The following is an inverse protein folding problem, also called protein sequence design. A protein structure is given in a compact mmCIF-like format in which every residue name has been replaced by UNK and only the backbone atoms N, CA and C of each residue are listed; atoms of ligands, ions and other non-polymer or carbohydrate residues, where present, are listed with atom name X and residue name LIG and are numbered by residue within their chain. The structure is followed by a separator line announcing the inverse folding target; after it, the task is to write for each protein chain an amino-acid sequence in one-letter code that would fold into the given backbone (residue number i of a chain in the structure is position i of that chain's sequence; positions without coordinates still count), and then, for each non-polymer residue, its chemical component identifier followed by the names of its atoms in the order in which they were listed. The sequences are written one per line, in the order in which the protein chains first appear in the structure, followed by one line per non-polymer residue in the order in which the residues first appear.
data_IF_008830072805
#
_entry.id   IF_008830072805
#
_cell.length_a   1.000
_cell.length_b   1.000
_cell.length_c   1.000
_cell.angle_alpha   90.00
_cell.angle_beta   90.00
_cell.angle_gamma   90.00
#
_symmetry.space_group_name_H-M   'P 1'
#
loop_
_entity.id
_entity.type
_entity.pdbx_description
1 polymer ?
#
# COMPACT_ATOMS: atom_id res chain seq x y z
N UNK A 1 -7.62 5.68 19.51
CA UNK A 1 -7.33 6.52 18.70
C UNK A 1 -8.35 7.36 18.21
N UNK A 2 -8.52 8.70 18.03
CA UNK A 2 -9.86 9.25 17.32
C UNK A 2 -9.80 9.21 15.93
N UNK A 3 -10.97 8.32 15.69
CA UNK A 3 -11.47 7.92 14.30
C UNK A 3 -12.67 8.48 13.76
N UNK A 4 -12.35 9.84 13.00
CA UNK A 4 -13.63 10.25 12.30
C UNK A 4 -13.93 9.56 10.98
N UNK A 5 -15.58 9.61 10.55
CA UNK A 5 -16.29 8.80 9.61
C UNK A 5 -16.58 9.75 8.93
N UNK A 6 -16.20 10.54 7.62
CA UNK A 6 -16.72 11.73 6.66
C UNK A 6 -17.52 10.94 5.84
N UNK A 7 -18.80 11.55 5.58
CA UNK A 7 -19.44 11.46 4.68
C UNK A 7 -20.06 13.07 4.48
N UNK A 8 -20.91 12.96 2.89
CA UNK A 8 -21.52 14.05 2.63
C UNK A 8 -23.24 13.80 1.86
N UNK A 9 -23.99 14.85 2.73
CA UNK A 9 -25.48 14.70 1.91
C UNK A 9 -25.82 14.95 0.49
N UNK A 10 -24.93 15.72 0.04
CA UNK A 10 -25.17 14.93 -1.83
C UNK A 10 -24.90 14.30 -2.09
N UNK A 11 -23.90 12.97 -1.51
CA UNK A 11 -23.39 11.86 -1.90
C UNK A 11 -24.30 10.70 -1.80
N UNK A 12 -24.69 10.14 -3.02
CA UNK A 12 -25.67 8.99 -2.78
C UNK A 12 -25.19 7.93 -1.51
N UNK A 13 -23.75 7.52 -2.56
CA UNK A 13 -22.87 6.44 -1.91
C UNK A 13 -22.47 6.41 -0.64
N UNK A 14 -22.30 7.62 -0.26
CA UNK A 14 -21.42 8.27 0.92
C UNK A 14 -23.00 7.99 2.31
N UNK A 15 -24.16 8.83 1.69
CA UNK A 15 -24.84 8.32 2.69
C UNK A 15 -25.45 6.81 2.66
N UNK A 16 -25.36 6.39 1.96
CA UNK A 16 -26.02 5.07 1.69
C UNK A 16 -24.73 3.77 2.24
N UNK A 17 -23.40 4.10 2.55
CA UNK A 17 -22.68 3.86 3.58
C UNK A 17 -22.68 3.83 5.03
N UNK A 18 -22.75 5.28 5.61
CA UNK A 18 -22.90 5.76 6.19
C UNK A 18 -24.03 5.09 7.00
N UNK A 19 -24.99 4.93 6.67
CA UNK A 19 -26.89 4.53 6.81
C UNK A 19 -26.44 2.71 7.13
N UNK A 20 -25.82 2.13 6.61
CA UNK A 20 -25.39 0.60 6.33
C UNK A 20 -24.63 0.48 7.83
N UNK A 21 -23.65 1.54 7.69
CA UNK A 21 -22.77 1.59 8.85
C UNK A 21 -23.92 1.55 10.35
N UNK A 22 -24.55 2.46 10.67
CA UNK A 22 -25.35 2.76 11.78
C UNK A 22 -26.46 1.84 11.60
N UNK A 23 -26.86 1.25 10.56
CA UNK A 23 -27.69 -0.19 10.85
C UNK A 23 -26.84 -1.52 11.58
N UNK A 24 -25.62 -1.64 11.05
CA UNK A 24 -25.07 -2.90 11.27
C UNK A 24 -24.68 -2.62 13.38
N UNK A 25 -23.91 -1.58 13.34
CA UNK A 25 -24.13 -1.16 14.79
C UNK A 25 -25.32 -1.32 15.65
N UNK A 26 -25.99 -0.68 15.63
CA UNK A 26 -27.63 -1.14 16.29
C UNK A 26 -27.75 -2.73 16.07
N UNK A 27 -27.69 -3.20 15.29
CA UNK A 27 -27.97 -4.65 15.27
C UNK A 27 -27.38 -4.99 15.92
N UNK A 28 -26.14 -5.52 16.26
CA UNK A 28 -24.97 -6.53 16.69
C UNK A 28 -23.72 -5.68 17.83
N UNK A 29 -24.38 -4.17 18.30
CA UNK A 29 -23.37 -3.55 19.08
C UNK A 29 -22.23 -2.89 18.59
N UNK A 30 -21.70 -2.08 19.26
CA UNK A 30 -19.97 -2.06 18.95
C UNK A 30 -18.96 -2.11 18.74
N UNK A 31 -19.03 -3.39 19.88
CA UNK A 31 -18.32 -3.99 20.33
C UNK A 31 -18.18 -5.49 19.41
N UNK A 32 -19.11 -5.47 18.64
CA UNK A 32 -19.14 -6.65 17.78
C UNK A 32 -17.56 -6.15 16.34
N UNK A 33 -17.26 -4.81 16.31
CA UNK A 33 -16.77 -4.03 15.18
C UNK A 33 -15.18 -3.82 15.91
N UNK A 34 -14.04 -4.32 15.10
CA UNK A 34 -12.59 -4.08 15.73
C UNK A 34 -12.42 -2.85 15.51
N UNK A 35 -13.04 -1.78 14.68
CA UNK A 35 -13.10 -0.22 14.65
C UNK A 35 -13.21 0.50 15.62
N UNK A 36 -13.87 -0.42 16.47
CA UNK A 36 -14.01 0.25 18.09
C UNK A 36 -12.97 0.16 19.73
N UNK A 37 -12.30 -1.22 18.91
CA UNK A 37 -11.46 -1.93 19.70
C UNK A 37 -10.76 -0.64 20.22
N UNK A 38 -10.49 0.27 21.24
CA UNK A 38 -9.71 0.87 22.18
C UNK A 38 -9.71 2.17 21.09
N UNK A 39 -10.96 2.37 20.51
CA UNK A 39 -11.04 3.70 19.84
C UNK A 39 -12.22 4.33 19.96
N UNK A 40 -11.68 5.95 20.17
CA UNK A 40 -13.27 6.58 19.86
C UNK A 40 -13.76 6.62 18.17
N UNK A 41 -14.67 6.48 18.08
CA UNK A 41 -15.25 6.91 16.73
C UNK A 41 -16.16 7.64 16.69
N UNK A 42 -15.68 8.86 15.82
CA UNK A 42 -17.06 9.88 16.07
C UNK A 42 -17.29 10.00 14.40
N UNK A 43 -18.32 10.13 13.96
CA UNK A 43 -19.44 10.80 12.80
C UNK A 43 -19.56 12.29 11.89
N UNK A 44 -18.88 12.50 11.10
CA UNK A 44 -19.49 13.96 10.77
C UNK A 44 -19.96 13.77 9.16
N UNK A 45 -20.66 14.69 9.22
CA UNK A 45 -21.39 14.41 7.69
C UNK A 45 -21.43 16.24 7.22
N UNK A 46 -20.80 16.61 6.20
CA UNK A 46 -21.01 17.85 5.45
C UNK A 46 -22.32 18.10 4.11
N UNK A 47 -23.04 19.20 3.32
CA UNK A 47 -23.54 19.46 2.92
C UNK A 47 -22.78 19.48 1.29
N UNK A 48 -21.66 19.92 1.46
CA UNK A 48 -20.61 20.53 0.26
C UNK A 48 -20.11 18.83 -0.04
N UNK A 49 -19.40 19.10 -1.49
CA UNK A 49 -19.57 18.12 -2.30
C UNK A 49 -17.63 17.83 -1.58
N UNK A 50 -17.78 16.50 -0.64
CA UNK A 50 -16.34 15.83 -0.19
C UNK A 50 -15.22 16.57 -0.30
N UNK A 51 -14.62 16.13 -1.95
CA UNK A 51 -13.84 16.95 -2.64
C UNK A 51 -13.27 18.86 -2.12
N UNK A 52 -14.24 18.91 -1.87
CA UNK A 52 -14.13 20.84 -1.36
C UNK A 52 -14.66 20.81 0.35
N UNK A 53 -14.58 19.67 0.93
CA UNK A 53 -15.23 20.19 2.36
C UNK A 53 -14.55 20.99 3.38
N UNK A 54 -14.78 21.92 3.48
CA UNK A 54 -14.19 22.54 4.78
C UNK A 54 -13.90 21.70 6.06
N UNK A 55 -12.56 21.55 6.47
CA UNK A 55 -11.98 21.26 7.80
C UNK A 55 -12.78 21.00 8.86
N UNK A 56 -13.51 22.51 8.92
CA UNK A 56 -14.06 22.76 10.68
C UNK A 56 -15.19 21.67 10.47
N UNK A 57 -15.76 20.92 9.28
CA UNK A 57 -16.43 19.71 9.71
C UNK A 57 -15.70 18.72 10.52
N UNK A 58 -14.53 18.68 10.75
CA UNK A 58 -13.77 17.45 11.22
C UNK A 58 -13.33 17.93 12.81
N UNK A 59 -13.24 16.69 13.68
CA UNK A 59 -12.48 16.85 14.81
C UNK A 59 -10.55 17.24 14.27
N UNK A 60 -10.43 18.28 15.30
CA UNK A 60 -9.04 19.11 14.84
C UNK A 60 -8.19 17.51 15.41
N UNK A 61 -8.22 16.82 16.54
CA UNK A 61 -7.93 16.28 17.23
C UNK A 61 -7.67 14.41 16.45
N UNK A 62 -8.70 14.13 15.45
CA UNK A 62 -8.50 13.31 15.06
C UNK A 62 -7.13 12.63 14.63
N UNK A 63 -7.16 11.32 14.60
CA UNK A 63 -5.95 10.83 14.46
C UNK A 63 -5.84 9.98 12.88
N UNK A 64 -7.11 9.85 12.67
CA UNK A 64 -7.43 9.28 11.03
C UNK A 64 -8.90 9.70 10.90
N UNK A 65 -8.81 10.09 9.45
CA UNK A 65 -10.01 10.50 9.11
C UNK A 65 -10.55 9.12 7.92
N UNK A 66 -11.47 8.74 7.52
CA UNK A 66 -11.78 7.63 7.01
C UNK A 66 -13.35 8.28 5.95
N UNK A 67 -13.11 8.62 4.66
CA UNK A 67 -14.16 9.46 4.11
C UNK A 67 -14.66 8.29 3.30
N UNK A 68 -16.67 8.16 3.25
CA UNK A 68 -17.04 7.58 2.48
C UNK A 68 -17.91 8.15 1.42
N UNK A 69 -17.84 7.81 0.00
CA UNK A 69 -17.56 8.33 -0.86
C UNK A 69 -17.98 7.42 -1.97
N UNK A 70 -18.57 8.09 -3.20
CA UNK A 70 -18.73 7.94 -4.36
C UNK A 70 -17.90 7.40 -5.02
N UNK A 71 -17.53 6.64 -6.30
CA UNK A 71 -16.12 6.63 -7.20
C UNK A 71 -17.17 6.97 -8.32
N UNK A 72 -17.25 8.07 -9.48
CA UNK A 72 -17.40 8.15 -10.39
C UNK A 72 -16.33 7.67 -12.08
N UNK A 73 -16.67 7.04 -12.89
CA UNK A 73 -15.99 7.02 -13.88
C UNK A 73 -16.71 7.26 -15.43
N UNK A 74 -15.61 7.56 -16.43
CA UNK A 74 -16.57 7.86 -17.65
C UNK A 74 -16.33 6.30 -18.14
N UNK A 75 -15.72 5.29 -17.74
CA UNK A 75 -15.47 4.13 -18.47
C UNK A 75 -15.75 3.05 -16.97
N UNK A 76 -17.45 3.14 -16.97
CA UNK A 76 -18.04 2.55 -15.69
C UNK A 76 -17.55 0.97 -15.38
N UNK A 77 -17.17 0.82 -14.27
CA UNK A 77 -17.32 -0.52 -13.81
C UNK A 77 -17.83 -0.86 -12.58
N UNK A 78 -18.46 -1.99 -11.98
CA UNK A 78 -18.68 -2.14 -10.91
C UNK A 78 -17.72 -2.10 -9.73
N UNK A 79 -16.89 -1.56 -9.04
CA UNK A 79 -16.08 -1.57 -7.67
C UNK A 79 -15.75 -1.07 -6.51
N UNK A 80 -14.77 -1.33 -5.92
CA UNK A 80 -15.40 -0.93 -4.63
C UNK A 80 -13.92 -0.54 -4.13
N UNK A 81 -13.50 0.55 -3.66
CA UNK A 81 -11.86 1.53 -4.44
C UNK A 81 -11.65 1.76 -2.69
N UNK A 82 -10.12 2.33 -2.59
CA UNK A 82 -9.62 3.23 -1.60
C UNK A 82 -8.39 4.01 -2.26
N UNK A 83 -8.46 4.93 -1.62
CA UNK A 83 -7.56 5.82 -2.07
C UNK A 83 -6.80 7.09 -1.03
N UNK A 84 -5.54 7.64 -1.31
CA UNK A 84 -5.30 8.81 -0.33
C UNK A 84 -6.23 10.25 -1.29
N UNK A 85 -5.97 11.02 -1.02
CA UNK A 85 -6.31 12.26 -1.98
C UNK A 85 -4.97 12.99 -1.62
N UNK A 86 -5.49 13.57 -3.18
CA UNK A 86 -4.04 14.59 -3.60
C UNK A 86 -3.91 15.10 -5.08
N UNK A 87 -2.74 16.15 -5.37
CA UNK A 87 -2.93 16.12 -6.44
C UNK A 87 -1.38 16.62 -6.91
N UNK A 88 -1.08 15.94 -8.34
CA UNK A 88 0.58 16.21 -8.55
C UNK A 88 0.84 17.05 -9.28
N UNK A 89 -0.12 17.65 -9.41
CA UNK A 89 -0.35 19.17 -10.26
C UNK A 89 -1.54 19.93 -10.10
N UNK A 90 -2.65 20.51 -11.05
CA UNK A 90 -3.54 21.55 -10.38
C UNK A 90 -4.86 20.90 -9.69
N UNK A 91 -5.18 21.66 -8.39
CA UNK A 91 -6.46 20.92 -8.05
C UNK A 91 -7.49 21.08 -8.40
N UNK A 92 -7.85 20.60 -9.88
CA UNK A 92 -9.05 21.29 -10.24
C UNK A 92 -10.28 20.18 -9.56
N UNK A 93 -9.99 19.45 -8.97
CA UNK A 93 -11.12 18.69 -8.18
C UNK A 93 -10.98 19.01 -6.71
N UNK A 94 -10.66 20.08 -6.37
CA UNK A 94 -10.35 20.19 -4.76
C UNK A 94 -8.87 19.96 -4.49
N UNK A 95 -8.34 20.88 -3.12
CA UNK A 95 -7.23 20.61 -2.43
C UNK A 95 -6.50 21.45 -3.21
N UNK A 96 -5.17 22.11 -2.78
CA UNK A 96 -4.63 22.77 -3.14
C UNK A 96 -3.14 22.26 -4.13
N UNK A 97 -3.17 23.19 -5.13
CA UNK A 97 -1.97 22.51 -6.24
C UNK A 97 -0.43 22.04 -5.78
N UNK A 98 -0.30 20.98 -6.38
CA UNK A 98 1.18 20.10 -5.99
C UNK A 98 1.12 19.93 -4.30
N UNK A 99 -0.23 19.56 -3.94
CA UNK A 99 -0.06 19.44 -2.60
C UNK A 99 -0.91 17.95 -2.56
N UNK A 100 0.09 16.77 -1.69
CA UNK A 100 -0.45 15.63 -1.00
C UNK A 100 -1.42 15.80 0.41
N UNK A 101 -2.42 15.06 0.34
CA UNK A 101 -2.87 14.53 1.93
C UNK A 101 -2.09 13.90 2.33
N UNK A 102 -2.12 14.30 4.01
CA UNK A 102 -1.95 13.01 4.48
C UNK A 102 -2.79 11.44 4.00
N UNK A 103 -1.97 10.63 4.75
CA UNK A 103 -2.47 9.25 4.57
C UNK A 103 -2.27 8.86 5.52
N UNK A 104 -2.98 7.03 5.79
CA UNK A 104 -2.51 6.34 6.56
C UNK A 104 -2.54 4.59 5.75
N UNK A 105 -1.45 4.30 5.54
CA UNK A 105 -0.77 3.10 4.29
C UNK A 105 -1.64 1.91 5.05
N UNK A 106 -1.46 1.79 6.73
CA UNK A 106 -1.77 0.36 7.36
C UNK A 106 -3.51 0.87 7.20
N UNK A 107 -4.16 1.78 7.54
CA UNK A 107 -5.50 1.92 7.24
C UNK A 107 -6.56 1.26 5.99
N UNK A 108 -5.49 1.86 5.19
CA UNK A 108 -5.78 1.94 3.14
C UNK A 108 -5.67 -0.08 3.18
N UNK A 109 -4.55 -0.10 3.30
CA UNK A 109 -4.60 -1.77 3.24
C UNK A 109 -5.38 -2.54 4.19
N UNK A 110 -6.14 -2.18 5.34
CA UNK A 110 -7.13 -3.16 6.30
C UNK A 110 -8.08 -2.97 5.27
N UNK A 111 -8.94 -1.70 5.22
CA UNK A 111 -9.89 -1.86 4.62
C UNK A 111 -10.22 -2.40 2.91
N UNK A 112 -8.79 -1.90 1.94
CA UNK A 112 -8.53 -3.13 1.09
C UNK A 112 -8.47 -4.70 1.10
N UNK A 113 -8.27 -4.83 2.10
CA UNK A 113 -7.98 -6.45 2.40
C UNK A 113 -10.06 -6.90 2.79
N UNK A 114 -10.74 -5.87 3.54
CA UNK A 114 -11.81 -6.25 3.91
C UNK A 114 -12.76 -5.88 2.77
N UNK A 115 -12.51 -5.34 1.86
CA UNK A 115 -13.37 -5.34 0.16
C UNK A 115 -13.01 -6.56 0.04
N UNK A 116 -12.11 -7.14 -0.59
CA UNK A 116 -11.82 -8.24 -1.15
C UNK A 116 -12.69 -9.54 0.02
N UNK A 117 -12.69 -8.86 0.61
CA UNK A 117 -13.74 -10.63 1.68
C UNK A 117 -14.99 -9.91 1.66
N UNK A 118 -15.26 -8.74 1.51
CA UNK A 118 -16.83 -8.13 1.48
C UNK A 118 -17.36 -8.35 -0.03
N UNK A 119 -16.59 -8.11 -0.60
CA UNK A 119 -17.30 -7.45 -1.89
C UNK A 119 -18.12 -8.50 -2.71
N UNK A 120 -19.63 -8.21 -3.15
CA UNK A 120 -20.75 -8.70 -3.48
C UNK A 120 -19.56 -9.37 -5.04
N UNK A 121 -20.30 -10.38 -5.32
CA UNK A 121 -19.92 -10.87 -7.03
C UNK A 121 -20.31 -10.00 -8.29
N UNK A 122 -19.40 -9.87 -9.22
CA UNK A 122 -19.31 -9.33 -10.02
C UNK A 122 -19.08 -7.38 -10.18
N UNK A 123 -18.28 -7.47 -8.62
CA UNK A 123 -17.58 -5.87 -8.53
C UNK A 123 -15.68 -6.07 -8.19
N UNK A 124 -15.81 -5.17 -8.51
CA UNK A 124 -13.91 -5.09 -8.64
C UNK A 124 -13.73 -4.66 -6.81
N UNK A 125 -11.92 -4.61 -7.00
CA UNK A 125 -11.53 -4.54 -5.46
C UNK A 125 -10.35 -3.98 -5.88
N UNK A 126 -9.93 -2.73 -5.63
CA UNK A 126 -8.51 -1.74 -5.72
C UNK A 126 -8.41 -0.66 -4.95
N UNK A 127 -7.12 -0.35 -4.75
CA UNK A 127 -6.82 1.14 -5.00
C UNK A 127 -7.08 1.69 -6.14
N UNK A 128 -7.11 2.99 -6.11
CA UNK A 128 -6.74 4.30 -6.79
C UNK A 128 -5.86 4.80 -6.69
N UNK A 129 -4.79 5.51 -7.65
CA UNK A 129 -3.77 6.31 -7.48
C UNK A 129 -4.42 7.63 -6.52
N UNK A 130 -3.45 8.52 -6.22
CA UNK A 130 -3.63 9.88 -5.14
C UNK A 130 -3.94 10.77 -6.72
N UNK A 131 -5.22 11.03 -6.14
CA UNK A 131 -6.12 12.34 -6.77
C UNK A 131 -6.82 13.11 -5.82
N UNK A 132 -7.35 14.31 -6.62
CA UNK A 132 -8.24 15.08 -5.99
C UNK A 132 -7.84 15.61 -4.73
N UNK A 133 -9.50 16.34 -4.36
CA UNK A 133 -8.72 17.38 -2.82
C UNK A 133 -9.68 15.99 -1.76
N UNK A 134 -9.39 16.56 -0.34
CA UNK A 134 -9.30 17.36 0.21
C UNK A 134 -7.86 17.73 0.31
N UNK A 135 -6.61 18.15 0.28
CA UNK A 135 -5.18 17.98 0.59
C UNK A 135 -4.85 18.80 2.49
N UNK A 136 -5.96 19.60 2.69
CA UNK A 136 -5.33 20.55 4.19
C UNK A 136 -6.20 19.49 5.71
N UNK A 137 -6.64 18.41 5.14
CA UNK A 137 -7.36 17.82 6.34
C UNK A 137 -6.41 17.75 7.18
N UNK A 138 -6.61 17.75 8.49
CA UNK A 138 -5.70 18.17 9.96
C UNK A 138 -5.21 16.81 10.18
N UNK A 139 -5.68 15.17 10.08
CA UNK A 139 -5.04 13.84 9.56
C UNK A 139 -5.13 13.10 8.63
N UNK A 140 -4.05 11.70 8.92
CA UNK A 140 -4.53 11.01 8.08
C UNK A 140 -5.71 10.90 7.46
N UNK A 141 -6.10 11.22 5.88
CA UNK A 141 -7.04 11.05 5.41
C UNK A 141 -7.02 9.85 4.14
N UNK A 142 -8.10 9.17 4.30
CA UNK A 142 -8.19 8.30 2.98
C UNK A 142 -9.78 8.19 2.38
N UNK A 143 -10.04 7.75 0.96
CA UNK A 143 -10.98 7.77 0.71
C UNK A 143 -11.70 6.34 0.78
N UNK A 144 -13.37 5.43 0.70
CA UNK A 144 -13.26 4.19 0.71
C UNK A 144 -14.53 4.35 0.12
N UNK A 145 -14.74 4.01 -1.66
CA UNK A 145 -15.54 4.44 -2.26
C UNK A 145 -16.79 3.24 -2.94
N UNK A 146 -17.82 3.29 -3.12
CA UNK A 146 -18.13 2.77 -4.17
C UNK A 146 -18.38 3.29 -5.53
N UNK A 147 -18.53 2.57 -6.58
CA UNK A 147 -18.95 2.85 -8.14
C UNK A 147 -19.13 2.02 -8.89
N UNK A 148 -19.00 2.46 -10.25
CA UNK A 148 -18.74 3.91 -10.68
C UNK A 148 -20.07 4.53 -11.15
N UNK A 149 -21.35 4.21 -11.10
CA UNK A 149 -22.57 4.92 -11.69
C UNK A 149 -23.84 4.49 -10.40
N UNK A 150 -24.54 5.37 -10.41
CA UNK A 150 -25.90 5.68 -9.55
C UNK A 150 -26.61 4.15 -9.33
N UNK A 151 -26.69 3.20 -10.43
CA UNK A 151 -26.76 1.86 -9.99
C UNK A 151 -25.57 1.50 -8.61
N UNK A 152 -24.63 1.22 -8.61
CA UNK A 152 -23.70 0.94 -7.85
C UNK A 152 -23.49 1.85 -6.29
N UNK A 153 -23.59 2.60 -6.86
CA UNK A 153 -23.89 3.60 -5.63
C UNK A 153 -25.29 3.31 -4.66
N UNK A 154 -26.10 2.75 -4.96
CA UNK A 154 -27.75 2.18 -4.29
C UNK A 154 -27.66 0.95 -4.74
N UNK A 155 -26.79 -0.06 -4.90
CA UNK A 155 -26.83 -1.33 -4.60
C UNK A 155 -26.45 -1.54 -2.95
N UNK A 156 -27.12 -2.24 -2.56
CA UNK A 156 -26.92 -2.64 -1.23
C UNK A 156 -26.06 -3.60 -0.20
N UNK A 157 -25.79 -4.37 -1.74
CA UNK A 157 -24.53 -5.34 -1.48
C UNK A 157 -23.26 -4.58 -1.37
N UNK A 158 -23.25 -3.73 -1.94
CA UNK A 158 -22.11 -2.79 -2.17
C UNK A 158 -21.71 -2.09 -1.26
N UNK A 159 -22.51 -1.21 -0.71
CA UNK A 159 -22.42 -0.39 -0.12
C UNK A 159 -22.56 -1.11 1.17
N UNK A 160 -23.05 -1.93 1.69
CA UNK A 160 -23.17 -2.54 3.18
C UNK A 160 -21.71 -3.71 3.15
N UNK A 161 -20.94 -3.73 2.09
CA UNK A 161 -19.69 -4.73 1.97
C UNK A 161 -18.68 -3.35 2.05
N UNK A 162 -18.91 -1.91 1.37
CA UNK A 162 -17.75 -0.84 2.18
C UNK A 162 -18.59 -0.33 3.74
N UNK A 163 -19.26 -0.30 3.94
CA UNK A 163 -19.97 -0.20 5.46
C UNK A 163 -18.94 -1.15 6.43
N UNK A 164 -19.00 -3.14 6.07
CA UNK A 164 -18.13 -3.47 6.77
C UNK A 164 -16.86 -3.71 6.65
N UNK A 165 -16.49 -3.11 5.75
CA UNK A 165 -14.62 -3.13 5.50
C UNK A 165 -13.95 -2.01 6.13
N UNK A 166 -14.69 -1.00 6.76
CA UNK A 166 -14.55 -0.10 7.08
C UNK A 166 -15.33 -0.34 8.76
N UNK A 167 -15.85 -0.95 9.46
CA UNK A 167 -16.09 -1.36 10.67
C UNK A 167 -15.50 -2.54 11.11
N UNK A 168 -15.01 -3.34 10.32
CA UNK A 168 -13.97 -4.11 10.28
C UNK A 168 -12.70 -4.13 10.22
N UNK A 169 -12.19 -2.57 10.08
CA UNK A 169 -10.88 -2.43 9.61
C UNK A 169 -9.61 -2.72 10.83
N UNK A 170 -9.26 -3.27 10.73
CA UNK A 170 -8.22 -3.65 12.20
C UNK A 170 -6.57 -3.80 11.15
N UNK A 171 -6.00 -2.09 11.35
CA UNK A 171 -4.69 -2.24 10.84
C UNK A 171 -3.46 -3.39 11.25
N UNK A 172 -2.64 -3.97 10.55
CA UNK A 172 -1.80 -4.74 11.61
C UNK A 172 -0.36 -3.29 11.75
N UNK A 173 -0.04 -4.26 12.83
CA UNK A 173 1.68 -2.91 13.16
C UNK A 173 2.62 -3.41 12.50
N UNK A 174 2.55 -4.27 11.79
CA UNK A 174 3.50 -5.59 10.73
C UNK A 174 3.44 -4.97 9.51
N UNK A 175 2.87 -4.35 9.00
CA UNK A 175 2.96 -3.65 7.66
C UNK A 175 3.98 -2.60 7.78
N UNK A 176 4.43 -3.03 6.12
CA UNK A 176 5.10 -1.53 5.48
C UNK A 176 4.87 -0.92 5.03
N UNK A 177 4.79 0.38 4.97
CA UNK A 177 4.24 1.70 4.54
C UNK A 177 5.44 1.91 2.98
N UNK A 178 4.51 1.97 1.99
CA UNK A 178 5.83 2.03 0.86
C UNK A 178 4.54 3.38 -0.20
N UNK A 179 5.65 4.00 -0.92
CA UNK A 179 4.68 4.95 -2.18
C UNK A 179 4.91 3.85 -3.03
N UNK A 180 4.31 4.04 -4.46
CA UNK A 180 3.44 3.24 -5.71
C UNK A 180 3.74 4.49 -6.54
N UNK A 181 4.55 3.80 -7.88
CA UNK A 181 4.78 4.69 -9.48
C UNK A 181 4.20 3.83 -10.52
N UNK A 182 3.36 4.16 -11.11
CA UNK A 182 2.96 3.43 -12.64
C UNK A 182 2.08 2.95 -11.83
N UNK A 183 1.08 2.55 -13.21
CA UNK A 183 0.16 1.95 -13.57
C UNK A 183 -1.07 2.54 -13.97
N UNK A 184 -2.30 1.93 -14.09
CA UNK A 184 -3.31 2.67 -14.06
C UNK A 184 -4.43 3.68 -13.20
N UNK A 185 -5.42 4.08 -13.05
CA UNK A 185 -6.16 4.84 -12.24
C UNK A 185 -6.51 3.90 -11.51
N UNK A 186 -6.58 2.40 -11.29
CA UNK A 186 -6.53 1.15 -10.58
C UNK A 186 -5.79 0.89 -10.07
N UNK A 187 -4.47 1.22 -10.25
CA UNK A 187 -3.50 0.66 -9.11
C UNK A 187 -3.49 -0.59 -9.11
N UNK A 188 -3.34 -1.69 -10.18
CA UNK A 188 -3.89 -3.18 -10.27
C UNK A 188 -2.84 -3.65 -9.29
N UNK A 189 -1.66 -3.49 -9.99
CA UNK A 189 -0.35 -4.43 -8.69
C UNK A 189 -0.47 -3.77 -7.57
N UNK A 190 -0.26 -2.41 -7.36
CA UNK A 190 -0.12 -2.11 -5.91
C UNK A 190 -1.53 -2.60 -5.15
N UNK A 191 -2.93 -2.81 -5.61
CA UNK A 191 -4.18 -3.74 -5.30
C UNK A 191 -3.52 -5.10 -4.69
N UNK A 192 -3.21 -5.36 -5.10
CA UNK A 192 -1.95 -6.89 -5.38
C UNK A 192 -1.19 -6.75 -4.17
N UNK A 193 -0.29 -6.32 -4.44
CA UNK A 193 0.62 -6.11 -3.27
C UNK A 193 -0.02 -5.64 -2.24
N UNK A 194 -0.90 -4.67 -1.88
CA UNK A 194 -1.85 -4.18 -0.46
C UNK A 194 -2.52 -5.71 -0.23
N UNK A 195 -2.64 -7.01 -0.98
CA UNK A 195 -3.90 -7.69 -0.73
C UNK A 195 -2.67 -8.87 -0.33
N UNK A 196 -1.83 -9.45 -1.16
CA UNK A 196 -1.46 -10.38 -1.06
C UNK A 196 0.24 -10.13 0.09
N UNK A 197 0.77 -9.32 0.47
CA UNK A 197 2.20 -9.02 0.85
C UNK A 197 1.80 -8.02 2.42
N UNK A 198 3.06 -7.64 2.76
CA UNK A 198 2.78 -6.82 3.81
C UNK A 198 3.06 -5.44 3.38
N UNK A 199 3.48 -5.13 2.20
CA UNK A 199 3.50 -4.31 1.54
C UNK A 199 2.08 -3.07 2.03
N UNK A 200 2.30 -2.07 2.46
CA UNK A 200 0.67 -1.04 2.65
C UNK A 200 1.08 0.58 1.71
N UNK A 201 -0.26 0.45 0.83
CA UNK A 201 0.33 1.39 0.12
C UNK A 201 -0.51 2.82 0.59
N UNK A 202 0.96 3.68 0.39
CA UNK A 202 0.39 5.33 0.80
C UNK A 202 0.32 5.79 -0.86
N UNK A 203 0.78 6.89 -1.11
CA UNK A 203 0.81 7.86 -2.21
C UNK A 203 1.01 6.78 -3.59
N UNK A 204 0.36 6.57 -4.45
CA UNK A 204 0.20 5.82 -5.63
C UNK A 204 0.42 7.27 -7.04
N UNK A 205 1.06 7.05 -7.43
CA UNK A 205 1.40 8.07 -8.92
C UNK A 205 1.20 6.93 -10.41
N UNK A 206 0.58 8.26 -11.13
CA UNK A 206 0.01 7.17 -12.32
C UNK A 206 0.85 6.95 -13.19
N UNK A 207 1.43 6.12 -14.37
CA UNK A 207 1.88 6.15 -14.74
C UNK A 207 1.99 7.73 -16.05
N UNK A 208 1.12 7.99 -16.10
CA UNK A 208 1.16 9.30 -16.89
C UNK A 208 2.12 10.69 -16.11
N UNK A 209 2.11 10.98 -14.85
CA UNK A 209 2.71 11.58 -13.76
C UNK A 209 4.37 11.71 -13.38
N UNK A 210 4.66 9.87 -13.91
CA UNK A 210 6.08 9.58 -13.15
C UNK A 210 6.79 10.14 -14.38
N UNK A 211 6.81 10.53 -15.89
CA UNK A 211 7.64 11.31 -16.60
C UNK A 211 8.42 12.35 -16.08
N UNK A 212 7.27 13.15 -15.09
CA UNK A 212 7.27 14.66 -15.11
C UNK A 212 7.75 14.79 -13.50
N UNK A 213 7.53 13.21 -13.12
CA UNK A 213 8.37 13.56 -11.47
C UNK A 213 9.29 14.30 -10.97
N UNK A 214 9.50 14.89 -9.90
CA UNK A 214 10.58 15.64 -8.92
C UNK A 214 11.18 15.39 -7.60
N UNK A 215 11.56 15.32 -7.55
CA UNK A 215 12.31 14.87 -6.19
C UNK A 215 11.77 15.47 -4.93
N UNK A 216 11.13 16.59 -4.90
CA UNK A 216 9.93 16.98 -3.66
C UNK A 216 8.93 16.35 -3.86
N UNK A 217 8.26 15.98 -4.62
CA UNK A 217 7.04 15.27 -4.86
C UNK A 217 6.93 13.74 -4.54
N UNK A 218 8.22 13.23 -4.68
CA UNK A 218 8.52 11.60 -4.11
C UNK A 218 8.62 11.94 -2.71
N UNK A 219 9.25 13.09 -1.85
CA UNK A 219 9.79 13.49 -0.64
C UNK A 219 8.20 13.66 0.03
N UNK A 220 7.32 14.43 -0.27
CA UNK A 220 5.91 14.25 -0.30
C UNK A 220 5.10 13.39 -0.07
N UNK A 221 5.20 12.24 -1.30
CA UNK A 221 4.44 11.23 -1.04
C UNK A 221 4.99 9.92 -0.17
N UNK A 222 6.32 9.95 0.50
CA UNK A 222 6.85 9.29 1.30
C UNK A 222 6.23 9.58 2.54
N UNK A 223 6.56 11.51 3.11
CA UNK A 223 6.34 11.84 4.38
C UNK A 223 4.61 11.42 4.57
N UNK A 224 3.26 12.17 3.35
CA UNK A 224 2.41 12.18 4.16
C UNK A 224 2.08 10.95 3.77
N UNK A 225 2.55 9.53 3.43
CA UNK A 225 2.58 8.09 4.21
C UNK A 225 2.35 8.31 4.76
N UNK A 226 3.01 8.45 5.96
CA UNK A 226 3.31 8.26 7.46
C UNK A 226 4.88 7.74 7.36
N UNK A 227 5.51 8.22 7.02
CA UNK A 227 7.11 8.06 6.60
C UNK A 227 7.19 6.71 5.73
N UNK A 228 6.49 6.64 4.75
CA UNK A 228 6.90 5.53 3.85
C UNK A 228 8.54 5.47 3.55
N UNK A 229 8.79 3.71 3.96
CA UNK A 229 10.37 3.29 4.04
C UNK A 229 11.09 2.84 2.61
N UNK A 230 10.15 2.76 1.77
CA UNK A 230 10.62 2.26 0.18
C UNK A 230 9.15 2.39 -0.83
N UNK A 231 9.88 2.05 -2.03
CA UNK A 231 9.21 2.63 -2.96
C UNK A 231 8.71 0.83 -4.12
N UNK A 232 7.59 1.18 -4.25
CA UNK A 232 7.29 0.20 -5.54
C UNK A 232 7.26 1.20 -6.89
N UNK A 233 7.90 0.11 -7.86
CA UNK A 233 7.86 0.72 -9.14
C UNK A 233 7.04 -0.53 -9.92
N UNK A 234 6.12 -0.37 -10.65
CA UNK A 234 5.62 -0.56 -11.62
C UNK A 234 6.18 -0.87 -12.63
N UNK A 235 7.84 -1.35 -13.01
CA UNK A 235 8.18 -1.26 -14.06
C UNK A 235 7.77 -1.64 -15.67
N UNK A 236 6.53 -2.53 -15.65
CA UNK A 236 5.84 -3.11 -16.72
C UNK A 236 4.82 -1.60 -17.04
N UNK A 237 4.58 -1.03 -16.48
CA UNK A 237 3.69 -0.01 -16.95
C UNK A 237 4.65 1.65 -17.21
N UNK A 238 5.92 1.71 -17.00
CA UNK A 238 6.81 2.61 -17.45
C UNK A 238 7.86 2.48 -18.42
N UNK A 239 8.30 3.23 -19.25
CA UNK A 239 9.80 3.44 -19.97
C UNK A 239 10.64 3.13 -19.38
N UNK A 240 11.53 2.79 -20.04
CA UNK A 240 13.15 2.59 -19.78
C UNK A 240 13.68 4.00 -19.15
N UNK A 241 13.72 5.65 -19.83
CA UNK A 241 14.16 6.59 -19.18
C UNK A 241 13.01 7.13 -18.27
N UNK A 242 12.11 6.90 -18.32
CA UNK A 242 11.25 7.42 -17.04
C UNK A 242 11.24 6.20 -15.73
N UNK A 243 12.34 5.33 -15.89
CA UNK A 243 12.17 3.80 -15.26
C UNK A 243 13.69 4.74 -14.54
N UNK A 244 14.40 4.95 -15.49
CA UNK A 244 16.23 5.82 -14.78
C UNK A 244 15.86 6.86 -14.29
N UNK A 245 14.98 7.99 -14.53
CA UNK A 245 15.04 8.98 -13.85
C UNK A 245 14.30 9.23 -12.42
N UNK A 246 13.44 7.98 -12.26
CA UNK A 246 12.62 7.98 -11.02
C UNK A 246 13.25 7.04 -10.29
N UNK A 247 14.29 6.17 -11.21
CA UNK A 247 15.36 5.57 -9.70
C UNK A 247 16.54 5.99 -9.67
N UNK A 248 17.04 7.53 -10.54
CA UNK A 248 18.38 8.27 -10.18
C UNK A 248 17.43 9.59 -8.60
N UNK A 249 16.18 9.47 -8.92
CA UNK A 249 15.48 10.55 -7.63
C UNK A 249 15.43 9.32 -6.27
N UNK A 250 14.95 8.06 -6.63
CA UNK A 250 15.01 7.28 -5.41
C UNK A 250 16.49 7.20 -4.99
N UNK A 251 17.10 7.16 -5.67
CA UNK A 251 18.43 6.91 -5.00
C UNK A 251 19.23 7.92 -4.11
N UNK A 252 19.00 9.19 -4.89
CA UNK A 252 19.57 10.79 -4.34
C UNK A 252 19.00 11.12 -3.00
N UNK A 253 17.51 10.22 -3.04
CA UNK A 253 16.96 10.58 -1.91
C UNK A 253 17.09 9.11 -0.55
N UNK A 254 17.78 8.28 -0.81
CA UNK A 254 18.13 7.02 -0.09
C UNK A 254 16.98 6.77 -0.25
N UNK A 255 15.85 6.90 -0.48
CA UNK A 255 14.48 5.45 -0.79
C UNK A 255 14.88 4.83 -1.20
N UNK A 256 14.73 3.02 -0.72
CA UNK A 256 14.73 2.15 -1.73
C UNK A 256 14.03 1.38 -2.41
N UNK A 257 13.75 0.86 -3.66
CA UNK A 257 12.81 0.54 -4.50
C UNK A 257 12.98 -0.97 -3.44
N UNK A 258 11.38 -1.34 -3.50
CA UNK A 258 11.20 -2.65 -2.74
C UNK A 258 10.32 -3.29 -4.21
N UNK A 259 10.48 -4.56 -4.75
CA UNK A 259 9.57 -5.14 -5.39
C UNK A 259 8.83 -5.75 -4.88
N UNK A 260 7.63 -6.51 -5.21
CA UNK A 260 6.34 -7.74 -4.44
C UNK A 260 7.29 -8.61 -3.82
N UNK A 261 8.36 -9.04 -5.07
CA UNK A 261 9.48 -10.32 -4.76
C UNK A 261 9.89 -10.09 -3.42
N UNK A 262 10.32 -9.30 -3.37
CA UNK A 262 10.92 -8.66 -2.53
C UNK A 262 9.95 -8.86 -0.77
N UNK A 263 9.14 -8.48 -1.17
CA UNK A 263 8.27 -8.18 -0.02
C UNK A 263 7.06 -9.44 0.06
N UNK A 264 7.61 -10.46 -0.71
CA UNK A 264 6.89 -12.13 -0.35
C UNK A 264 8.68 -12.39 0.15
N UNK A 265 9.20 -12.57 0.00
CA UNK A 265 10.06 -12.88 0.58
C UNK A 265 10.49 -12.58 1.75
N UNK A 266 10.19 -11.63 2.04
CA UNK A 266 10.55 -11.30 3.83
C UNK A 266 9.66 -11.59 4.96
N UNK A 267 8.58 -12.57 4.11
CA UNK A 267 8.33 -13.19 5.61
C UNK A 267 7.90 -12.41 6.87
N UNK A 268 8.04 -13.12 7.69
CA UNK A 268 7.86 -12.66 9.11
C UNK A 268 8.79 -11.52 9.30
N UNK A 269 10.34 -12.03 8.94
CA UNK A 269 11.53 -10.77 8.80
C UNK A 269 10.53 -9.18 9.00
N UNK A 270 11.74 -8.71 9.80
CA UNK A 270 11.23 -7.07 9.60
C UNK A 270 12.13 -6.58 8.74
N UNK A 271 11.28 -5.24 8.19
CA UNK A 271 11.99 -4.38 7.20
C UNK A 271 13.51 -4.13 7.37
N UNK A 272 13.82 -3.43 8.72
CA UNK A 272 15.03 -3.01 8.95
C UNK A 272 15.87 -4.56 8.45
N UNK A 273 15.87 -5.61 9.29
CA UNK A 273 16.64 -6.48 9.05
C UNK A 273 16.96 -7.18 7.49
N UNK A 274 15.44 -7.10 6.35
CA UNK A 274 15.77 -7.21 5.24
C UNK A 274 16.79 -6.18 4.76
N UNK A 275 16.67 -4.94 5.46
CA UNK A 275 17.64 -4.11 4.67
C UNK A 275 19.50 -4.34 5.35
N UNK A 276 19.74 -4.69 6.61
CA UNK A 276 20.58 -4.83 6.66
C UNK A 276 21.02 -6.38 5.93
N UNK A 277 20.16 -7.30 5.57
CA UNK A 277 20.65 -8.58 4.91
C UNK A 277 20.92 -7.73 3.51
N UNK A 278 20.19 -7.43 2.84
CA UNK A 278 20.21 -6.61 1.67
C UNK A 278 21.68 -6.06 1.21
N UNK A 279 21.84 -4.97 2.33
CA UNK A 279 22.93 -4.44 2.47
C UNK A 279 24.15 -5.13 2.59
N UNK A 280 24.38 -6.33 2.99
CA UNK A 280 25.14 -7.38 3.07
C UNK A 280 25.64 -8.38 1.99
N UNK A 281 24.70 -8.29 1.32
CA UNK A 281 24.95 -9.09 0.20
C UNK A 281 25.15 -7.72 -1.10
N UNK A 282 24.92 -6.63 -0.86
CA UNK A 282 25.47 -5.64 -1.45
C UNK A 282 27.48 -5.44 -1.08
N UNK A 283 27.62 -6.16 0.21
CA UNK A 283 28.93 -6.26 0.05
C UNK A 283 29.76 -7.08 -0.64
N UNK A 284 29.04 -8.22 -1.32
CA UNK A 284 29.64 -9.40 -1.85
C UNK A 284 29.67 -8.91 -3.46
N UNK A 285 28.64 -8.45 -3.95
CA UNK A 285 28.38 -8.26 -5.25
C UNK A 285 27.09 -6.95 -5.68
N UNK A 286 27.43 -5.88 -5.83
CA UNK A 286 26.44 -4.90 -6.48
C UNK A 286 24.94 -5.29 -6.98
N UNK A 287 24.06 -5.24 -6.51
CA UNK A 287 22.85 -5.40 -7.15
C UNK A 287 22.22 -7.63 -6.97
N UNK A 288 23.12 -7.77 -5.97
CA UNK A 288 22.87 -9.44 -5.88
C UNK A 288 21.36 -9.24 -5.01
N UNK A 289 20.58 -10.92 -5.61
CA UNK A 289 19.13 -10.59 -4.91
C UNK A 289 19.53 -11.98 -3.65
N UNK A 290 18.24 -11.65 -2.73
CA UNK A 290 18.61 -12.47 -1.48
C UNK A 290 17.38 -13.73 -1.52
N UNK A 291 17.01 -14.79 -0.85
CA UNK A 291 16.52 -15.77 -1.08
C UNK A 291 16.11 -16.35 0.21
N UNK A 292 15.40 -16.49 1.26
CA UNK A 292 15.09 -16.71 2.01
C UNK A 292 15.46 -18.54 2.30
N UNK A 293 15.86 -19.00 3.01
CA UNK A 293 15.49 -21.01 3.45
C UNK A 293 14.85 -20.54 4.87
N UNK A 294 13.51 -21.10 5.13
CA UNK A 294 12.93 -21.12 6.22
C UNK A 294 12.36 -19.79 7.24
N UNK A 295 12.20 -19.51 7.91
CA UNK A 295 12.18 -18.32 8.80
C UNK A 295 13.10 -17.87 8.90
N UNK A 296 13.52 -16.48 9.36
CA UNK A 296 15.15 -15.85 9.38
C UNK A 296 14.85 -14.65 10.42
N UNK A 297 15.83 -14.88 11.20
CA UNK A 297 16.03 -14.32 12.75
C UNK A 297 16.20 -12.99 12.23
N UNK A 298 15.64 -11.45 13.04
CA UNK A 298 15.81 -9.86 12.89
C UNK A 298 17.36 -10.14 13.32
N UNK A 299 18.12 -10.86 12.38
CA UNK A 299 19.68 -10.67 13.24
C UNK A 299 20.57 -9.76 12.79
N UNK A 300 22.06 -9.68 13.12
CA UNK A 300 23.39 -9.62 12.47
C UNK A 300 23.72 -9.94 11.39
N UNK A 301 23.64 -9.66 9.79
CA UNK A 301 23.59 -10.65 8.78
C UNK A 301 25.20 -11.13 8.71
N UNK A 302 25.87 -12.01 9.24
CA UNK A 302 26.98 -12.25 8.71
C UNK A 302 27.35 -12.92 6.85
N UNK A 303 28.34 -12.90 6.31
CA UNK A 303 28.54 -13.33 4.75
C UNK A 303 28.95 -14.15 5.34
N UNK A 304 28.79 -15.92 4.61
CA UNK A 304 29.37 -16.80 4.47
C UNK A 304 29.64 -17.29 3.09
N UNK A 305 30.99 -16.84 2.88
CA UNK A 305 31.61 -17.71 1.76
C UNK A 305 31.75 -19.09 1.90
N UNK A 306 31.70 -19.61 0.37
CA UNK A 306 31.98 -20.91 0.25
C UNK A 306 33.33 -20.68 -1.05
N UNK A 307 34.18 -21.71 -1.18
CA UNK A 307 35.35 -21.93 -1.67
C UNK A 307 34.85 -21.67 -3.25
N UNK A 308 34.89 -21.25 -3.63
CA UNK A 308 34.56 -21.01 -5.60
C UNK A 308 34.33 -22.16 -6.37
N UNK A 309 35.85 -22.99 -6.38
CA UNK A 309 36.15 -23.88 -7.14
C UNK A 309 35.30 -25.28 -6.59
N UNK A 310 35.30 -25.64 -5.77
CA UNK A 310 34.54 -26.77 -5.05
C UNK A 310 32.91 -26.15 -5.16
N UNK A 311 32.09 -24.82 -5.03
CA UNK A 311 30.97 -24.60 -4.94
C UNK A 311 30.54 -24.83 -6.67
N UNK A 312 31.73 -24.45 -7.70
CA UNK A 312 31.62 -24.80 -8.81
C UNK A 312 31.15 -26.21 -9.35
N UNK A 313 32.12 -26.90 -8.85
CA UNK A 313 32.28 -28.34 -9.03
C UNK A 313 31.34 -28.95 -8.56
N UNK A 314 30.97 -28.90 -7.49
CA UNK A 314 29.43 -29.31 -6.92
C UNK A 314 28.25 -29.13 -7.82
N UNK A 315 28.15 -28.15 -7.67
CA UNK A 315 26.50 -27.12 -7.71
C UNK A 315 26.46 -26.41 -9.16
N UNK A 316 27.71 -26.36 -10.02
CA UNK A 316 27.61 -25.49 -11.05
C UNK A 316 26.68 -25.96 -12.07
N UNK A 317 26.21 -27.33 -12.38
CA UNK A 317 25.67 -27.61 -13.37
C UNK A 317 23.95 -28.20 -12.71
N UNK A 318 23.86 -28.60 -11.16
CA UNK A 318 22.33 -28.07 -10.94
C UNK A 318 22.80 -27.89 -9.33
N UNK A 319 22.00 -26.83 -9.00
CA UNK A 319 22.19 -26.29 -7.72
C UNK A 319 20.66 -26.86 -6.42
N UNK A 320 19.97 -27.94 -7.51
CA UNK A 320 18.70 -28.49 -6.00
C UNK A 320 19.69 -28.66 -5.38
N UNK A 321 20.65 -29.88 -5.03
CA UNK A 321 20.76 -30.42 -3.55
C UNK A 321 21.01 -29.57 -2.94
N UNK A 322 21.97 -28.16 -3.18
CA UNK A 322 22.31 -27.61 -2.44
C UNK A 322 21.17 -26.24 -1.76
N UNK A 323 20.62 -26.22 -2.34
CA UNK A 323 18.99 -25.46 -2.38
C UNK A 323 17.98 -26.22 -1.07
N UNK A 324 18.12 -27.42 -1.45
CA UNK A 324 17.24 -28.69 -0.69
C UNK A 324 18.30 -28.73 0.93
N UNK A 325 19.48 -28.44 0.31
CA UNK A 325 20.61 -28.54 1.92
C UNK A 325 19.96 -27.19 2.82
N UNK A 326 20.03 -26.10 2.37
CA UNK A 326 19.59 -25.18 2.46
C UNK A 326 17.90 -25.05 3.01
N UNK A 327 17.23 -25.71 2.52
CA UNK A 327 15.23 -25.71 3.30
C UNK A 327 15.36 -26.49 4.54
N UNK A 328 16.47 -27.69 4.23
CA UNK A 328 16.50 -28.38 5.19
C UNK A 328 16.99 -27.47 6.75
N UNK A 329 18.35 -26.64 6.63
CA UNK A 329 18.69 -25.84 7.53
C UNK A 329 17.88 -24.98 8.08
N UNK A 330 17.38 -24.11 7.23
CA UNK A 330 16.40 -23.25 7.26
C UNK A 330 17.71 -21.86 8.08
N UNK A 331 16.73 -20.50 8.57
CA UNK A 331 17.73 -19.38 9.01
C UNK A 331 18.76 -18.63 8.24
N UNK A 332 18.74 -19.10 7.04
CA UNK A 332 19.62 -18.58 5.76
C UNK A 332 18.93 -17.89 4.36
N UNK A 333 20.09 -16.80 3.83
CA UNK A 333 19.63 -16.60 2.75
C UNK A 333 20.24 -17.21 1.66
N UNK A 334 20.30 -17.90 0.73
CA UNK A 334 21.00 -17.77 -0.73
C UNK A 334 21.00 -16.45 -1.49
N UNK A 335 22.08 -16.04 -1.90
CA UNK A 335 22.34 -15.09 -2.87
C UNK A 335 22.33 -15.59 -4.31
N UNK A 336 21.97 -15.21 -5.19
CA UNK A 336 21.98 -14.62 -6.99
C UNK A 336 22.04 -13.10 -7.18
N UNK A 337 23.47 -13.63 -8.39
CA UNK A 337 23.40 -12.64 -9.51
C UNK A 337 22.47 -12.53 -10.55
N UNK A 338 23.09 -12.00 -11.48
CA UNK A 338 22.59 -11.01 -12.74
C UNK A 338 21.61 -12.45 -13.46
N UNK A 339 21.16 -12.85 -13.96
CA UNK A 339 20.48 -14.05 -14.73
C UNK A 339 19.79 -15.24 -13.85
N UNK A 340 19.96 -15.12 -12.22
CA UNK A 340 19.78 -16.35 -11.28
C UNK A 340 20.79 -16.79 -10.90
N UNK A 341 22.24 -16.33 -11.41
CA UNK A 341 23.23 -16.98 -11.46
C UNK A 341 23.23 -17.49 -9.91
N UNK A 342 23.34 -18.66 -9.14
CA UNK A 342 23.51 -18.45 -7.45
C UNK A 342 24.55 -18.01 -7.54
N UNK A 343 24.97 -17.56 -6.36
CA UNK A 343 26.55 -17.18 -5.86
C UNK A 343 27.35 -17.88 -4.95
N UNK A 344 28.71 -18.61 -4.45
CA UNK A 344 29.44 -19.36 -3.55
C UNK A 344 28.86 -18.17 -2.59
N UNK A 345 27.76 -18.03 -1.56
CA UNK A 345 28.14 -17.45 -1.01
C UNK A 345 26.33 -17.71 -0.18
N UNK A 346 26.29 -17.40 1.38
CA UNK A 346 24.75 -17.60 1.90
C UNK A 346 24.91 -16.23 3.35
N UNK A 347 23.94 -16.20 3.37
CA UNK A 347 23.90 -14.67 4.51
C UNK A 347 23.18 -15.96 6.10
N UNK A 348 23.67 -15.29 6.87
CA UNK A 348 23.27 -16.29 8.01
C UNK A 348 23.42 -15.06 9.19
N UNK A 349 22.43 -15.03 10.09
CA UNK A 349 22.53 -14.61 11.66
C UNK A 349 23.74 -15.26 12.19
#
# INVERSE_FOLDING_TARGET
MIIDILNSEIDPAGRNIRRAMDRLIEEQGKEAFPLFDGNEVTFHTTDERIVNADRSCLNPDADVIIVVSRHSSVNPVPVLTVHPPGNFGEGQLGGNDYELGMTSPAWMKAVLCNHAKFVPEGYRVSYEITHHGPTDFPAPTFFVEVGSTEKEWNDEKAYTAAAKSVLYAKPSADTIPIIGFGGTHYAVRQSVIGQETRGALGHMMHTRDVGAVKPEMVLQMAEKSGGAVAAHVDRKALSKPEIAHLTGILDALGIPEITEGDLIKLNSMSYEAWKKYSAAADKIEKGLKIFPHGEIADGEPAVISLPEDFFSAAFGKDSAPFLSFLDETGGVFHVTGQGGKLMPAVLAD
#
